data_IF_788042332598
#
_entry.id   IF_788042332598
#
_cell.length_a   1.000
_cell.length_b   1.000
_cell.length_c   1.000
_cell.angle_alpha   90.00
_cell.angle_beta   90.00
_cell.angle_gamma   90.00
#
_symmetry.space_group_name_H-M   'P 1'
#
loop_
_entity.id
_entity.type
_entity.pdbx_description
1 polymer ?
#
# COMPACT_ATOMS: atom_id res chain seq x y z
N UNK A 1 8.34 14.03 10.69
CA UNK A 1 9.53 14.29 9.19
C UNK A 1 11.01 13.37 9.38
N UNK A 2 11.38 13.55 10.94
CA UNK A 2 13.00 13.13 11.08
C UNK A 2 13.08 11.40 11.31
N UNK A 3 11.90 10.96 11.13
CA UNK A 3 12.43 9.23 11.78
C UNK A 3 12.73 7.93 10.94
N UNK A 4 12.26 8.31 9.25
CA UNK A 4 12.04 7.43 8.71
C UNK A 4 13.75 7.49 7.81
N UNK A 5 14.34 8.68 7.80
CA UNK A 5 15.65 9.25 7.19
C UNK A 5 16.97 8.62 8.19
N UNK A 6 16.58 8.11 8.97
CA UNK A 6 17.73 7.39 10.02
C UNK A 6 17.68 6.05 10.13
N UNK A 7 16.85 5.47 9.81
CA UNK A 7 16.66 3.90 9.52
C UNK A 7 18.02 3.10 8.54
N UNK A 8 19.18 2.68 9.38
CA UNK A 8 20.10 1.75 8.83
C UNK A 8 19.84 0.45 7.98
N UNK A 9 19.74 0.25 6.74
CA UNK A 9 19.40 -1.21 6.07
C UNK A 9 19.93 -2.17 7.18
N UNK A 10 21.05 -2.26 7.34
CA UNK A 10 21.85 -3.16 8.01
C UNK A 10 21.05 -3.43 8.97
N UNK A 11 20.51 -2.62 9.87
CA UNK A 11 19.73 -2.63 11.49
C UNK A 11 18.18 -3.38 11.45
N UNK A 12 17.76 -2.96 10.39
CA UNK A 12 16.56 -3.07 9.53
C UNK A 12 16.15 -4.90 8.68
N UNK A 13 17.43 -5.21 8.02
CA UNK A 13 17.62 -6.86 7.58
C UNK A 13 17.93 -7.30 8.99
N UNK A 14 18.99 -7.40 10.26
CA UNK A 14 18.89 -7.69 11.37
C UNK A 14 17.61 -8.03 11.81
N UNK A 15 16.75 -7.30 11.98
CA UNK A 15 15.33 -7.07 12.65
C UNK A 15 13.94 -7.68 12.05
N UNK A 16 14.46 -7.80 10.57
CA UNK A 16 13.64 -8.44 9.92
C UNK A 16 13.77 -9.76 9.42
N UNK A 17 14.94 -10.19 9.53
CA UNK A 17 15.53 -11.38 9.21
C UNK A 17 14.93 -11.60 7.83
N UNK A 18 15.40 -10.46 6.31
CA UNK A 18 15.41 -10.02 5.47
C UNK A 18 16.48 -9.94 5.16
N UNK A 19 17.47 -9.71 3.87
CA UNK A 19 18.75 -9.19 3.57
C UNK A 19 18.65 -8.20 3.27
N UNK A 20 19.71 -6.69 3.33
CA UNK A 20 19.68 -5.93 3.54
C UNK A 20 19.63 -5.85 2.02
N UNK A 21 19.82 -5.82 0.62
CA UNK A 21 19.44 -6.15 -0.87
C UNK A 21 17.93 -5.69 -0.59
N UNK A 22 17.23 -6.51 -0.10
CA UNK A 22 15.89 -6.80 0.58
C UNK A 22 14.98 -5.67 1.11
N UNK A 23 15.40 -5.19 1.80
CA UNK A 23 15.25 -3.90 2.84
C UNK A 23 15.49 -2.86 2.02
N UNK A 24 16.90 -3.12 1.23
CA UNK A 24 16.95 -1.10 0.47
C UNK A 24 15.93 -1.44 -0.01
N UNK A 25 15.68 -2.24 -0.70
CA UNK A 25 14.80 -1.95 -2.14
C UNK A 25 13.46 -1.88 -1.74
N UNK A 26 12.94 -2.85 -0.73
CA UNK A 26 11.76 -2.18 -0.07
C UNK A 26 11.41 -0.46 0.37
N UNK A 27 12.46 -0.43 0.88
CA UNK A 27 13.01 1.20 1.31
C UNK A 27 12.78 1.87 -0.33
N UNK A 28 13.53 1.57 -1.19
CA UNK A 28 13.55 2.53 -2.03
C UNK A 28 12.17 2.45 -2.72
N UNK A 29 11.42 1.36 -2.92
CA UNK A 29 9.58 1.17 -3.83
C UNK A 29 9.10 2.15 -2.59
N UNK A 30 8.95 2.28 -1.38
CA UNK A 30 8.47 2.61 -0.63
C UNK A 30 8.32 4.10 -0.39
N UNK A 31 9.83 4.52 -1.25
CA UNK A 31 10.31 6.22 -1.08
C UNK A 31 9.43 6.56 -2.58
N UNK A 32 9.64 5.82 -3.60
CA UNK A 32 9.33 5.82 -4.86
C UNK A 32 7.47 6.08 -4.43
N UNK A 33 6.89 5.08 -3.86
CA UNK A 33 5.67 5.03 -3.73
C UNK A 33 4.94 6.54 -3.09
N UNK A 34 6.14 7.13 -1.74
CA UNK A 34 5.85 8.13 -0.59
C UNK A 34 5.93 9.50 -2.08
N UNK A 35 6.33 8.76 -2.98
CA UNK A 35 6.15 10.28 -4.10
C UNK A 35 4.69 10.78 -4.88
N UNK A 36 3.92 11.02 -4.05
CA UNK A 36 2.72 11.40 -4.77
C UNK A 36 2.70 11.85 -6.22
N UNK A 37 3.72 12.38 -6.89
CA UNK A 37 3.35 12.70 -7.99
C UNK A 37 4.51 11.42 -9.12
N UNK A 38 4.90 10.84 -8.63
CA UNK A 38 5.74 9.07 -9.32
C UNK A 38 3.65 8.52 -10.19
N UNK A 39 2.94 8.48 -9.56
CA UNK A 39 1.82 8.19 -10.04
C UNK A 39 0.20 9.00 -10.32
N UNK A 40 0.55 10.03 -10.51
CA UNK A 40 -0.07 11.24 -11.17
C UNK A 40 -0.64 10.49 -12.59
N UNK A 41 -0.32 10.13 -13.62
CA UNK A 41 -0.32 9.75 -14.94
C UNK A 41 -1.39 8.69 -14.63
N UNK A 42 -1.44 8.20 -13.62
CA UNK A 42 -2.24 6.76 -13.37
C UNK A 42 -3.75 7.32 -12.57
N UNK A 43 -3.92 8.12 -12.13
CA UNK A 43 -5.08 8.96 -10.85
C UNK A 43 -5.47 9.37 -11.38
N UNK A 44 -7.10 9.33 -11.52
CA UNK A 44 -8.28 10.17 -11.68
C UNK A 44 -8.84 10.68 -10.27
N UNK A 45 -8.91 11.87 -10.03
CA UNK A 45 -9.29 12.97 -9.22
C UNK A 45 -10.83 13.69 -9.10
N UNK A 46 -11.43 13.32 -9.10
CA UNK A 46 -12.98 13.52 -8.90
C UNK A 46 -13.43 14.15 -7.70
N UNK A 47 -13.66 15.46 -7.17
CA UNK A 47 -15.02 15.72 -6.06
C UNK A 47 -16.32 14.98 -6.60
N UNK A 48 -16.57 14.29 -5.82
CA UNK A 48 -17.71 14.08 -5.53
C UNK A 48 -19.07 15.07 -4.83
N UNK A 49 -20.35 15.04 -4.39
CA UNK A 49 -21.49 15.48 -3.88
C UNK A 49 -20.57 15.71 -2.49
N UNK A 50 -20.83 17.04 -1.69
CA UNK A 50 -20.39 17.19 -0.64
C UNK A 50 -21.01 16.33 0.77
N UNK A 51 -20.68 15.94 1.33
CA UNK A 51 -21.30 15.30 2.28
C UNK A 51 -21.42 16.18 4.07
N UNK A 52 -22.61 15.84 4.65
CA UNK A 52 -22.37 15.87 6.01
C UNK A 52 -22.03 14.46 7.11
N UNK A 53 -20.97 15.34 8.11
CA UNK A 53 -20.56 13.85 8.55
C UNK A 53 -20.46 14.33 10.32
N UNK A 54 -21.21 14.24 11.07
CA UNK A 54 -20.98 14.38 12.14
C UNK A 54 -21.82 16.08 12.41
N UNK A 55 -22.83 16.56 11.77
CA UNK A 55 -22.81 17.86 11.57
C UNK A 55 -22.17 18.82 10.97
N UNK A 56 -20.48 18.29 10.18
CA UNK A 56 -19.68 18.68 9.70
C UNK A 56 -20.23 19.07 8.48
N UNK A 57 -20.26 19.99 7.26
CA UNK A 57 -19.73 20.18 5.43
C UNK A 57 -18.58 19.30 5.02
N UNK A 58 -18.43 18.05 4.71
CA UNK A 58 -17.08 17.85 3.96
C UNK A 58 -17.08 17.79 2.46
N UNK A 59 -16.02 18.15 1.95
CA UNK A 59 -15.93 17.97 1.17
C UNK A 59 -15.45 17.03 0.00
N UNK A 60 -15.98 15.77 -0.51
CA UNK A 60 -15.57 14.33 -0.78
C UNK A 60 -14.74 14.35 -2.39
N UNK A 61 -13.41 13.63 -2.29
CA UNK A 61 -12.90 13.61 -3.16
C UNK A 61 -12.39 12.39 -3.26
N UNK A 62 -12.75 11.36 -4.51
CA UNK A 62 -12.60 10.28 -5.03
C UNK A 62 -11.29 10.31 -6.29
N UNK A 63 -10.15 9.37 -5.86
CA UNK A 63 -8.94 9.04 -6.48
C UNK A 63 -9.09 7.66 -6.58
N UNK A 64 -9.39 7.37 -8.16
CA UNK A 64 -9.48 6.37 -8.52
C UNK A 64 -7.74 5.74 -9.21
N UNK A 65 -6.99 5.04 -9.16
CA UNK A 65 -6.30 4.33 -9.83
C UNK A 65 -6.03 3.42 -11.13
N UNK A 66 -5.71 3.74 -12.47
CA UNK A 66 -5.68 2.65 -13.07
C UNK A 66 -4.61 1.64 -12.76
N UNK A 67 -5.03 0.95 -12.80
CA UNK A 67 -3.62 -0.57 -12.60
C UNK A 67 -3.52 -1.08 -13.91
N UNK A 68 -4.50 -1.21 -14.33
CA UNK A 68 -4.42 -1.58 -16.11
C UNK A 68 -2.94 -0.86 -16.81
N UNK A 69 -3.26 0.62 -17.13
CA UNK A 69 -2.32 1.61 -17.56
C UNK A 69 -0.78 1.78 -16.69
N UNK A 70 -1.15 1.38 -15.69
CA UNK A 70 0.30 1.70 -14.68
C UNK A 70 0.70 0.19 -14.84
N UNK A 71 0.39 -0.82 -15.04
CA UNK A 71 0.84 -2.41 -15.31
C UNK A 71 1.30 -2.32 -16.87
N UNK A 72 1.07 -1.75 -17.64
CA UNK A 72 1.44 -1.96 -18.97
C UNK A 72 2.13 -0.60 -19.54
N UNK A 73 2.89 0.10 -18.19
CA UNK A 73 3.65 1.65 -18.10
C UNK A 73 4.86 1.07 -18.45
N UNK A 74 5.85 2.00 -18.87
CA UNK A 74 7.49 1.81 -18.66
C UNK A 74 7.97 1.84 -16.94
N UNK A 75 7.06 2.92 -16.47
CA UNK A 75 7.37 2.93 -15.16
C UNK A 75 7.50 1.53 -14.25
N UNK A 76 6.15 1.01 -14.55
CA UNK A 76 6.47 -0.15 -13.85
C UNK A 76 7.41 -1.36 -14.27
N UNK A 77 7.75 -1.18 -15.21
CA UNK A 77 8.56 -2.43 -15.78
C UNK A 77 10.23 -1.75 -15.08
N UNK A 78 10.44 -0.69 -15.36
CA UNK A 78 11.60 0.23 -14.52
C UNK A 78 11.44 -0.51 -12.87
N UNK A 79 10.24 -0.27 -12.39
CA UNK A 79 10.13 -0.70 -11.10
C UNK A 79 10.32 -1.95 -10.99
N UNK A 80 10.11 -2.98 -11.42
CA UNK A 80 10.56 -4.88 -11.59
C UNK A 80 11.54 -4.56 -11.97
N UNK A 81 12.72 -4.07 -12.85
CA UNK A 81 13.97 -4.04 -13.12
C UNK A 81 14.49 -3.77 -12.00
N UNK A 82 14.49 -2.53 -11.42
CA UNK A 82 14.76 -2.18 -10.24
C UNK A 82 14.93 -3.16 -9.22
N UNK A 83 13.99 -3.96 -8.88
CA UNK A 83 13.62 -5.00 -7.85
C UNK A 83 14.27 -6.47 -8.12
N UNK A 84 14.69 -6.78 -9.34
CA UNK A 84 15.66 -7.57 -9.73
C UNK A 84 17.15 -7.09 -9.74
N UNK A 85 17.72 -5.77 -9.98
CA UNK A 85 18.58 -5.29 -10.06
C UNK A 85 19.44 -5.41 -8.19
N UNK A 86 18.48 -5.09 -7.37
CA UNK A 86 18.62 -4.61 -6.21
C UNK A 86 19.02 -5.85 -5.52
N UNK A 87 18.52 -7.52 -6.32
CA UNK A 87 18.58 -8.63 -5.95
C UNK A 87 17.59 -9.40 -4.65
N UNK A 88 16.36 -8.30 -4.92
CA UNK A 88 15.23 -8.28 -3.75
C UNK A 88 14.40 -9.49 -3.84
N UNK A 89 14.39 -9.92 -5.44
CA UNK A 89 13.76 -10.89 -5.66
C UNK A 89 14.58 -12.64 -5.34
N UNK A 90 15.05 -12.30 -5.02
CA UNK A 90 16.21 -13.64 -4.72
C UNK A 90 16.99 -14.55 -5.50
N UNK A 91 17.66 -15.38 -5.77
CA UNK A 91 18.57 -15.85 -6.35
C UNK A 91 17.05 -16.70 -7.83
N UNK A 92 16.49 -16.84 -7.87
CA UNK A 92 15.74 -17.47 -8.34
C UNK A 92 14.69 -16.31 -8.67
N UNK A 93 15.00 -15.10 -8.83
CA UNK A 93 14.57 -14.36 -9.79
C UNK A 93 14.73 -14.15 -10.94
N UNK A 94 13.57 -13.66 -11.72
CA UNK A 94 13.33 -13.74 -13.60
C UNK A 94 14.64 -12.79 -14.20
N UNK A 95 15.23 -13.58 -15.03
CA UNK A 95 15.91 -12.94 -15.86
C UNK A 95 15.01 -11.76 -16.53
N UNK A 96 16.33 -10.64 -16.77
CA UNK A 96 15.57 -9.70 -17.89
C UNK A 96 14.41 -9.76 -19.25
N UNK A 97 15.52 -10.55 -19.83
CA UNK A 97 14.89 -11.92 -20.64
C UNK A 97 13.52 -12.43 -20.56
N UNK A 98 13.43 -13.14 -19.43
CA UNK A 98 12.75 -13.46 -18.72
C UNK A 98 10.88 -12.61 -18.68
N UNK A 99 11.47 -11.50 -18.04
CA UNK A 99 10.39 -10.19 -17.89
C UNK A 99 10.08 -9.66 -18.88
N UNK A 100 10.65 -9.08 -19.80
CA UNK A 100 10.28 -8.86 -21.26
C UNK A 100 9.43 -9.73 -21.90
N UNK A 101 9.62 -11.09 -21.56
CA UNK A 101 8.45 -11.89 -22.07
C UNK A 101 7.34 -12.00 -21.74
N UNK A 102 7.46 -11.92 -19.83
CA UNK A 102 6.35 -12.02 -19.18
C UNK A 102 5.31 -10.74 -19.73
N UNK A 103 6.18 -9.47 -19.65
CA UNK A 103 5.51 -8.11 -20.11
C UNK A 103 5.01 -8.68 -21.30
N UNK A 104 5.28 -8.93 -22.37
CA UNK A 104 4.57 -9.15 -23.51
C UNK A 104 2.73 -10.15 -23.43
N UNK A 105 3.28 -11.01 -22.30
CA UNK A 105 2.20 -12.13 -21.59
C UNK A 105 1.13 -10.94 -21.47
N UNK A 106 1.72 -10.14 -19.81
CA UNK A 106 0.88 -9.49 -19.40
C UNK A 106 0.06 -8.14 -20.41
N UNK A 107 1.05 -7.79 -21.13
CA UNK A 107 -0.30 -6.81 -22.06
C UNK A 107 -0.81 -7.61 -23.21
N UNK A 108 -0.77 -8.50 -23.70
CA UNK A 108 -1.80 -9.32 -24.62
C UNK A 108 -3.12 -9.85 -23.36
N UNK A 109 -2.95 -10.46 -22.02
CA UNK A 109 -3.30 -11.01 -21.36
C UNK A 109 -4.57 -9.99 -20.43
N UNK A 110 -3.69 -9.28 -19.49
CA UNK A 110 -3.64 -8.35 -18.69
C UNK A 110 -4.84 -7.80 -18.27
N UNK A 111 -5.94 -7.48 -19.32
CA UNK A 111 -7.33 -7.05 -20.05
C UNK A 111 -8.54 -8.23 -19.27
N UNK A 112 -7.51 -9.36 -19.15
CA UNK A 112 -8.38 -10.46 -19.09
C UNK A 112 -8.00 -10.28 -17.34
N UNK A 113 -6.86 -10.82 -16.83
CA UNK A 113 -6.96 -10.98 -15.98
C UNK A 113 -6.82 -10.36 -14.75
N UNK A 114 -6.88 -8.67 -14.80
CA UNK A 114 -7.50 -7.82 -13.84
C UNK A 114 -8.46 -7.16 -14.22
N UNK A 115 -9.62 -7.88 -15.32
CA UNK A 115 -10.92 -7.29 -15.36
C UNK A 115 -11.73 -7.49 -14.09
N UNK A 116 -12.39 -6.15 -13.82
CA UNK A 116 -12.72 -6.23 -12.66
C UNK A 116 -12.14 -5.22 -11.47
N UNK A 117 -10.89 -5.18 -11.53
CA UNK A 117 -9.75 -4.94 -10.20
C UNK A 117 -10.25 -2.99 -10.10
N UNK A 118 -10.70 -2.54 -9.26
CA UNK A 118 -10.62 -1.31 -8.87
C UNK A 118 -10.12 -1.08 -7.68
N UNK A 119 -9.48 -0.03 -7.75
CA UNK A 119 -8.39 0.70 -6.20
C UNK A 119 -9.05 2.15 -6.26
N UNK A 120 -9.70 2.50 -5.32
CA UNK A 120 -10.16 3.88 -5.32
C UNK A 120 -9.40 4.27 -3.71
N UNK A 121 -9.51 5.04 -3.39
CA UNK A 121 -9.37 5.98 -2.00
C UNK A 121 -10.14 7.24 -2.24
N UNK A 122 -10.67 7.39 -1.03
CA UNK A 122 -11.70 8.37 -0.81
C UNK A 122 -11.32 9.45 0.22
N UNK A 123 -11.10 10.85 -0.04
CA UNK A 123 -10.67 11.90 1.11
C UNK A 123 -11.72 13.08 1.50
N UNK A 124 -11.91 13.02 2.85
CA UNK A 124 -13.06 13.94 3.17
C UNK A 124 -12.51 15.16 3.87
N UNK A 125 -12.57 16.25 3.30
CA UNK A 125 -12.15 17.67 4.15
C UNK A 125 -13.42 18.35 4.43
N UNK A 126 -12.95 18.91 5.70
CA UNK A 126 -13.86 19.96 6.26
C UNK A 126 -14.07 20.72 5.58
N UNK A 127 -15.40 21.45 5.66
CA UNK A 127 -15.40 22.87 4.38
C UNK A 127 -15.41 24.68 5.19
N UNK A 128 -15.43 23.74 6.75
CA UNK A 128 -15.09 25.22 7.39
C UNK A 128 -13.57 25.11 7.65
N UNK A 129 -13.15 26.36 8.42
CA UNK A 129 -11.77 26.62 8.32
C UNK A 129 -11.33 26.47 10.14
N UNK A 130 -10.40 25.94 10.24
CA UNK A 130 -9.27 25.41 9.59
C UNK A 130 -9.69 24.06 9.19
N UNK A 131 -8.91 24.03 7.30
CA UNK A 131 -9.50 22.56 6.61
C UNK A 131 -8.58 21.44 7.14
N UNK A 132 -9.71 20.62 7.80
CA UNK A 132 -8.89 19.19 8.05
C UNK A 132 -9.31 18.02 7.49
N UNK A 133 -8.22 17.17 7.05
CA UNK A 133 -8.72 15.93 6.68
C UNK A 133 -9.69 14.97 7.82
N UNK A 134 -10.82 14.41 7.55
CA UNK A 134 -11.55 14.18 8.54
C UNK A 134 -12.03 12.92 7.96
N UNK A 135 -11.42 12.18 7.18
CA UNK A 135 -12.21 10.30 6.66
C UNK A 135 -11.42 10.40 5.47
N UNK A 136 -10.85 9.39 5.62
CA UNK A 136 -9.57 8.49 4.07
C UNK A 136 -10.12 7.09 4.06
N UNK A 137 -10.61 6.87 3.34
CA UNK A 137 -11.21 5.35 2.95
C UNK A 137 -10.51 4.85 1.74
N UNK A 138 -9.49 4.03 1.64
CA UNK A 138 -8.88 3.05 0.24
C UNK A 138 -9.39 1.66 0.26
N UNK A 139 -10.08 1.65 -0.95
CA UNK A 139 -11.23 0.19 -1.49
C UNK A 139 -9.69 -0.23 -2.65
N UNK A 140 -9.22 -1.43 -2.19
CA UNK A 140 -8.98 -2.18 -3.48
C UNK A 140 -9.80 -3.85 -3.64
N UNK A 141 -10.62 -3.91 -4.56
CA UNK A 141 -11.29 -5.18 -5.33
C UNK A 141 -10.93 -5.47 -6.15
N UNK A 142 -10.71 -7.25 -6.35
CA UNK A 142 -10.49 -7.75 -7.83
C UNK A 142 -10.97 -9.06 -7.67
N UNK A 143 -11.62 -8.96 -8.80
CA UNK A 143 -12.33 -10.54 -9.40
C UNK A 143 -11.31 -11.47 -9.65
N UNK A 144 -11.12 -12.60 -9.43
CA UNK A 144 -10.44 -13.71 -9.97
C UNK A 144 -10.84 -14.27 -10.50
N UNK A 145 -11.77 -14.28 -10.76
CA UNK A 145 -12.43 -15.45 -11.90
C UNK A 145 -12.05 -15.62 -13.25
N UNK A 146 -11.35 -14.38 -13.71
CA UNK A 146 -10.75 -14.79 -15.34
C UNK A 146 -9.49 -15.63 -14.64
N UNK A 147 -8.34 -14.92 -13.89
CA UNK A 147 -7.47 -15.71 -13.49
C UNK A 147 -7.16 -17.38 -13.11
N UNK A 148 -8.49 -17.52 -12.39
CA UNK A 148 -9.14 -19.14 -11.85
C UNK A 148 -9.10 -20.19 -13.45
N UNK A 149 -10.12 -19.31 -13.72
CA UNK A 149 -10.44 -20.00 -15.50
C UNK A 149 -8.91 -20.27 -16.21
N UNK A 150 -7.85 -18.94 -16.09
CA UNK A 150 -6.84 -19.60 -16.98
C UNK A 150 -6.23 -20.66 -16.17
N UNK A 151 -6.13 -20.20 -14.86
CA UNK A 151 -4.99 -21.23 -13.58
C UNK A 151 -5.67 -22.92 -14.14
N UNK A 152 -7.41 -22.92 -14.48
CA UNK A 152 -7.35 -24.12 -14.87
C UNK A 152 -7.16 -24.68 -16.07
N UNK A 153 -7.47 -23.64 -17.31
CA UNK A 153 -7.43 -23.76 -19.04
C UNK A 153 -5.53 -24.07 -18.72
N UNK A 154 -4.57 -23.93 -17.97
CA UNK A 154 -3.13 -24.02 -17.79
C UNK A 154 -2.79 -25.51 -17.18
N UNK A 155 -3.75 -26.19 -16.73
CA UNK A 155 -3.75 -27.30 -16.04
C UNK A 155 -2.82 -27.11 -14.30
N UNK A 156 -2.93 -25.73 -14.13
CA UNK A 156 -2.23 -24.98 -12.57
C UNK A 156 -3.18 -25.75 -11.63
N UNK A 157 -4.72 -25.47 -11.81
CA UNK A 157 -5.26 -25.71 -11.12
C UNK A 157 -6.39 -27.33 -11.62
N UNK A 158 -6.84 -28.54 -10.98
CA UNK A 158 -7.29 -29.15 -11.94
C UNK A 158 -8.87 -28.75 -11.39
N UNK A 159 -9.69 -29.24 -12.52
CA UNK A 159 -11.35 -28.41 -12.38
C UNK A 159 -11.96 -29.31 -11.34
N UNK A 160 -11.93 -30.05 -10.53
CA UNK A 160 -12.27 -30.79 -9.18
C UNK A 160 -11.51 -29.97 -8.27
N UNK A 161 -10.93 -29.23 -8.18
CA UNK A 161 -9.96 -28.29 -6.88
C UNK A 161 -10.77 -26.83 -7.42
N UNK A 162 -11.71 -26.57 -8.41
CA UNK A 162 -11.54 -25.32 -8.74
C UNK A 162 -12.30 -25.02 -7.71
N UNK A 163 -12.58 -23.85 -6.89
CA UNK A 163 -13.14 -23.29 -6.01
C UNK A 163 -14.74 -22.93 -6.53
N UNK A 164 -16.09 -23.56 -5.94
CA UNK A 164 -17.02 -22.53 -5.83
C UNK A 164 -17.74 -22.09 -5.25
N UNK A 165 -17.89 -20.73 -5.99
CA UNK A 165 -18.23 -19.33 -5.45
C UNK A 165 -17.29 -18.45 -6.38
N UNK A 166 -17.64 -17.10 -5.75
CA UNK A 166 -17.21 -15.54 -6.04
C UNK A 166 -16.09 -15.86 -5.40
N UNK A 167 -14.84 -15.88 -6.16
CA UNK A 167 -13.38 -15.70 -5.82
C UNK A 167 -13.31 -14.28 -6.37
N UNK A 168 -12.73 -13.34 -4.95
CA UNK A 168 -12.18 -11.72 -4.87
C UNK A 168 -11.55 -11.66 -3.75
N UNK A 169 -10.27 -10.89 -3.73
CA UNK A 169 -9.42 -10.25 -2.87
C UNK A 169 -10.29 -8.72 -2.94
N UNK A 170 -10.31 -8.49 -1.55
CA UNK A 170 -10.87 -7.46 -1.21
C UNK A 170 -10.43 -6.60 0.17
N UNK A 171 -9.83 -5.36 -0.09
CA UNK A 171 -8.68 -4.96 1.13
C UNK A 171 -9.78 -3.42 1.12
N UNK A 172 -10.11 -3.26 2.50
CA UNK A 172 -10.65 -2.37 2.78
C UNK A 172 -10.29 -1.46 3.89
N UNK A 173 -9.61 -0.04 3.87
CA UNK A 173 -9.34 0.45 5.25
C UNK A 173 -9.60 2.06 5.19
N UNK A 174 -10.30 1.88 6.42
CA UNK A 174 -10.72 3.21 6.69
C UNK A 174 -10.23 3.98 7.64
N UNK A 175 -10.05 5.37 7.78
CA UNK A 175 -9.19 5.96 9.04
C UNK A 175 -10.61 7.34 9.16
N UNK A 176 -10.43 7.63 10.70
CA UNK A 176 -11.54 8.93 10.38
C UNK A 176 -10.85 9.19 11.74
N UNK A 177 -10.97 10.77 11.95
CA UNK A 177 -10.49 11.82 12.63
C UNK A 177 -11.38 12.26 13.10
N UNK A 178 -10.85 12.94 14.59
CA UNK A 178 -12.14 13.43 15.23
C UNK A 178 -11.50 14.30 16.40
N UNK A 179 -12.41 15.04 16.93
CA UNK A 179 -11.92 15.80 18.67
C UNK A 179 -10.88 16.75 17.73
N UNK A 180 -10.82 17.56 16.69
CA UNK A 180 -10.18 18.17 16.10
C UNK A 180 -9.96 19.49 17.45
N UNK A 181 -8.64 20.15 18.14
CA UNK A 181 -8.69 20.90 19.22
C UNK A 181 -9.30 20.56 20.52
N UNK A 182 -10.17 19.58 20.73
CA UNK A 182 -10.28 19.03 21.94
C UNK A 182 -8.64 18.43 22.81
N UNK A 183 -9.01 18.86 24.11
CA UNK A 183 -8.01 18.53 25.07
C UNK A 183 -7.80 17.08 25.30
N UNK A 184 -6.41 16.58 24.73
CA UNK A 184 -6.18 15.19 25.01
C UNK A 184 -6.08 14.94 26.68
N UNK A 185 -7.23 14.06 27.53
CA UNK A 185 -7.13 14.17 28.56
C UNK A 185 -6.72 12.41 28.84
N UNK A 186 -5.21 12.13 29.22
CA UNK A 186 -4.45 10.85 29.19
C UNK A 186 -4.60 10.76 30.86
N UNK A 187 -5.44 9.68 31.38
CA UNK A 187 -5.68 9.84 32.54
C UNK A 187 -4.66 8.03 32.94
N UNK A 188 -3.76 8.76 33.90
CA UNK A 188 -3.06 7.57 34.49
C UNK A 188 -3.50 6.50 34.97
N UNK A 189 -3.42 4.96 33.89
CA UNK A 189 -4.06 3.83 34.50
C UNK A 189 -3.81 3.46 36.21
N UNK A 190 -4.62 3.20 36.98
CA UNK A 190 -4.63 3.29 38.62
C UNK A 190 -3.04 2.38 38.89
N UNK A 191 -2.66 1.75 38.36
CA UNK A 191 -1.82 1.07 38.50
C UNK A 191 -0.48 0.94 37.54
N UNK A 192 -0.23 1.90 36.86
CA UNK A 192 0.70 2.62 36.34
C UNK A 192 2.12 2.52 36.53
N UNK A 193 2.87 1.92 36.99
CA UNK A 193 4.26 2.48 37.40
C UNK A 193 5.27 3.22 36.90
N UNK A 194 5.20 4.51 37.07
CA UNK A 194 5.85 5.57 36.69
C UNK A 194 7.46 5.26 36.96
N UNK A 195 8.22 4.70 35.85
CA UNK A 195 9.34 4.84 36.18
C UNK A 195 10.08 6.16 35.99
N UNK A 196 10.69 6.62 36.50
CA UNK A 196 11.51 7.74 36.53
C UNK A 196 12.32 8.35 35.34
N UNK A 197 12.80 8.95 34.73
CA UNK A 197 13.20 9.18 33.51
C UNK A 197 14.92 8.60 33.71
N UNK A 198 15.27 9.36 34.91
CA UNK A 198 16.59 8.97 35.59
C UNK A 198 16.95 7.54 35.38
N UNK A 199 15.89 6.28 36.07
CA UNK A 199 16.12 5.06 36.30
C UNK A 199 16.29 4.55 34.63
N UNK A 200 15.41 5.16 33.63
CA UNK A 200 15.91 4.58 32.34
C UNK A 200 17.47 5.03 31.68
N UNK A 201 17.64 6.08 32.13
CA UNK A 201 19.09 6.08 31.79
C UNK A 201 19.72 5.30 32.30
N UNK A 202 20.18 5.31 33.43
CA UNK A 202 21.20 3.91 34.36
C UNK A 202 21.30 2.70 33.48
N UNK A 203 19.81 2.52 33.09
CA UNK A 203 20.36 1.11 32.07
C UNK A 203 21.14 1.36 30.53
N UNK A 204 20.99 2.47 30.67
CA UNK A 204 21.91 2.62 29.34
C UNK A 204 23.34 2.87 29.26
N UNK A 205 23.93 3.08 30.34
CA UNK A 205 25.11 2.94 31.02
C UNK A 205 25.78 1.63 31.24
N UNK A 206 25.33 0.83 31.07
CA UNK A 206 25.70 -0.77 31.74
C UNK A 206 26.15 -1.81 30.73
N UNK A 207 26.18 -1.47 29.25
CA UNK A 207 26.55 -1.95 28.45
C UNK A 207 27.95 -2.17 28.07
#
# INVERSE_FOLDING_TARGET
EQAAASMDPEAMAMAGGEDAATAAALMGMAAAMSDPTAFEEFQTIVRADDEDMDGMSVAVFVTSFDVLAFISSPQFVDLIMGLVDSGALGPDAPTAADLEQGMQMLGLMGPMLFQGLTSESTTMVSVDEPSYIVGQSTLFSWDLAGLLQMAAMSGAIPADEMPSGESKIEIFTSVLNGDFNEAQEIETPADAQIVPAEAMMQSAETN
#
